data_IF_378775333867
#
_entry.id   IF_378775333867
#
_cell.length_a   1.000
_cell.length_b   1.000
_cell.length_c   1.000
_cell.angle_alpha   90.00
_cell.angle_beta   90.00
_cell.angle_gamma   90.00
#
_symmetry.space_group_name_H-M   'P 1'
#
loop_
_entity.id
_entity.type
_entity.pdbx_description
1 polymer ?
#
# COMPACT_ATOMS: atom_id res chain seq x y z
N UNK A 1 -19.72 -27.91 13.93
CA UNK A 1 -19.40 -26.94 13.95
C UNK A 1 -19.97 -25.78 12.83
N UNK A 2 -21.44 -25.85 12.62
CA UNK A 2 -21.74 -24.61 11.93
C UNK A 2 -21.04 -23.42 11.89
N UNK A 3 -20.30 -22.56 10.50
CA UNK A 3 -19.87 -21.45 10.17
C UNK A 3 -20.95 -21.00 9.80
N UNK A 4 -21.76 -20.02 10.91
CA UNK A 4 -22.82 -18.88 10.69
C UNK A 4 -21.99 -18.14 9.25
N UNK A 5 -22.99 -18.47 8.33
CA UNK A 5 -22.69 -18.01 7.00
C UNK A 5 -23.40 -16.46 7.06
N UNK A 6 -22.48 -15.36 6.87
CA UNK A 6 -22.40 -13.87 7.21
C UNK A 6 -23.53 -13.88 6.27
N UNK A 7 -24.70 -13.35 6.94
CA UNK A 7 -26.08 -12.99 6.12
C UNK A 7 -26.46 -11.52 6.19
N UNK A 8 -24.89 -10.93 6.72
CA UNK A 8 -25.18 -9.59 6.41
C UNK A 8 -25.55 -8.66 4.56
N UNK A 9 -26.39 -8.96 3.99
CA UNK A 9 -26.21 -8.73 2.67
C UNK A 9 -25.42 -7.68 2.42
N UNK A 10 -24.79 -7.80 1.56
CA UNK A 10 -23.69 -6.79 1.01
C UNK A 10 -23.85 -5.71 0.68
N UNK A 11 -23.69 -4.35 1.51
CA UNK A 11 -24.05 -3.08 1.37
C UNK A 11 -23.15 -2.02 0.53
N UNK A 12 -23.60 -1.09 0.16
CA UNK A 12 -22.20 0.25 -0.42
C UNK A 12 -21.35 -0.23 -1.28
N UNK A 13 -19.98 0.33 -0.82
CA UNK A 13 -18.81 -0.72 -1.72
C UNK A 13 -18.51 -1.97 -1.78
N UNK A 14 -19.09 -2.61 -0.48
CA UNK A 14 -19.05 -4.07 -0.50
C UNK A 14 -19.61 -4.91 -1.57
N UNK A 15 -20.65 -4.29 -1.80
CA UNK A 15 -22.09 -4.93 -2.68
C UNK A 15 -21.20 -4.23 -4.52
N UNK A 16 -20.24 -3.87 -4.39
CA UNK A 16 -19.96 -3.00 -5.89
C UNK A 16 -19.54 -3.88 -6.85
N UNK A 17 -19.26 -4.48 -8.00
CA UNK A 17 -18.30 -4.72 -8.81
C UNK A 17 -17.08 -4.82 -8.37
N UNK A 18 -16.04 -5.21 -8.64
CA UNK A 18 -14.47 -4.98 -8.13
C UNK A 18 -14.02 -3.84 -9.09
N UNK A 19 -14.16 -4.02 -10.38
CA UNK A 19 -14.07 -2.89 -11.23
C UNK A 19 -14.37 -1.20 -10.93
N UNK A 20 -15.88 -1.42 -10.37
CA UNK A 20 -16.42 -0.09 -9.74
C UNK A 20 -16.05 -0.10 -8.45
N UNK A 21 -15.39 -0.61 -7.69
CA UNK A 21 -14.72 -0.52 -6.64
C UNK A 21 -13.18 0.02 -7.17
N UNK A 22 -12.68 -0.07 -8.05
CA UNK A 22 -11.47 0.25 -8.45
C UNK A 22 -11.15 1.35 -9.04
N UNK A 23 -12.33 1.74 -9.69
CA UNK A 23 -12.49 3.30 -10.21
C UNK A 23 -12.77 4.34 -9.15
N UNK A 24 -13.55 3.75 -8.30
CA UNK A 24 -13.88 4.79 -6.88
C UNK A 24 -12.28 4.92 -6.40
N UNK A 25 -11.61 3.55 -6.01
CA UNK A 25 -10.61 4.21 -5.05
C UNK A 25 -9.87 4.70 -5.96
N UNK A 26 -9.54 4.77 -7.30
CA UNK A 26 -8.52 5.66 -8.06
C UNK A 26 -9.03 6.98 -8.26
N UNK A 27 -10.77 6.85 -8.82
CA UNK A 27 -11.06 8.54 -8.46
C UNK A 27 -10.78 9.31 -7.09
N UNK A 28 -10.74 8.76 -6.10
CA UNK A 28 -10.66 8.97 -4.78
C UNK A 28 -8.68 9.40 -4.20
N UNK A 29 -8.19 8.42 -5.01
CA UNK A 29 -6.20 8.55 -4.91
C UNK A 29 -6.56 10.18 -5.32
N UNK A 30 -6.41 10.34 -6.84
CA UNK A 30 -6.13 11.35 -7.59
C UNK A 30 -7.16 12.60 -7.36
N UNK A 31 -8.36 12.36 -6.52
CA UNK A 31 -8.90 13.89 -5.83
C UNK A 31 -8.21 14.16 -4.79
N UNK A 32 -8.00 13.29 -3.64
CA UNK A 32 -6.60 13.53 -2.56
C UNK A 32 -5.34 13.73 -2.94
N UNK A 33 -4.86 13.57 -4.03
CA UNK A 33 -3.65 14.12 -4.23
C UNK A 33 -3.92 15.43 -5.10
N UNK A 34 -4.86 15.98 -6.17
CA UNK A 34 -5.03 17.18 -6.68
C UNK A 34 -5.93 18.04 -5.36
N UNK A 35 -6.49 17.81 -4.46
CA UNK A 35 -6.72 18.91 -3.04
C UNK A 35 -5.70 18.68 -2.57
N UNK A 36 -4.36 18.51 -2.27
CA UNK A 36 -3.55 18.53 -1.24
C UNK A 36 -4.00 18.07 -0.06
N UNK A 37 -4.71 17.02 0.03
CA UNK A 37 -5.06 16.43 1.67
C UNK A 37 -4.37 15.47 1.61
N UNK A 38 -3.41 14.56 0.26
CA UNK A 38 -2.75 13.46 0.77
C UNK A 38 -1.22 13.84 1.30
N UNK A 39 -0.50 12.94 1.83
CA UNK A 39 0.60 13.35 1.93
C UNK A 39 1.58 13.65 0.73
N UNK A 40 2.00 14.96 0.65
CA UNK A 40 3.00 14.88 -0.20
C UNK A 40 4.13 15.01 -0.13
N UNK A 41 5.15 13.56 -1.53
CA UNK A 41 6.44 13.25 -0.73
C UNK A 41 7.19 15.02 -1.36
N UNK A 42 8.23 14.85 -0.25
CA UNK A 42 9.05 16.23 -0.69
C UNK A 42 10.36 15.69 -1.55
N UNK A 43 11.27 16.24 -1.62
CA UNK A 43 12.48 15.38 -2.64
C UNK A 43 13.20 15.26 -1.51
N UNK A 44 13.10 15.87 -0.25
CA UNK A 44 14.27 15.32 1.02
C UNK A 44 13.96 14.14 1.28
N UNK A 45 12.59 13.63 1.95
CA UNK A 45 11.76 12.33 1.61
C UNK A 45 11.76 11.17 1.32
N UNK A 46 12.25 11.39 -0.39
CA UNK A 46 12.02 10.40 -1.19
C UNK A 46 13.55 10.16 -1.53
N UNK A 47 14.52 11.42 -0.63
CA UNK A 47 16.15 10.83 -0.63
C UNK A 47 16.53 9.88 0.36
N UNK A 48 15.86 10.18 1.63
CA UNK A 48 15.95 9.46 2.81
C UNK A 48 15.15 8.45 2.67
N UNK A 49 14.59 8.21 2.07
CA UNK A 49 13.53 6.67 2.09
C UNK A 49 14.46 5.67 1.05
N UNK A 50 15.23 6.57 -0.37
CA UNK A 50 15.85 5.84 -0.92
C UNK A 50 17.36 5.47 -0.13
N UNK A 51 17.81 6.18 0.13
CA UNK A 51 18.83 6.00 1.60
C UNK A 51 18.78 4.88 2.33
N UNK A 52 17.72 5.12 2.69
CA UNK A 52 16.96 3.58 3.88
C UNK A 52 17.01 2.41 2.93
N UNK A 53 16.42 2.40 2.27
CA UNK A 53 16.12 0.89 1.25
C UNK A 53 17.57 0.77 0.85
N UNK A 54 18.49 1.43 0.07
CA UNK A 54 19.81 0.80 -0.15
C UNK A 54 20.79 0.41 1.09
N UNK A 55 20.49 1.21 2.07
CA UNK A 55 21.20 0.90 2.79
C UNK A 55 20.64 -0.87 3.88
N UNK A 56 19.65 -1.05 3.77
CA UNK A 56 18.94 -2.18 3.70
C UNK A 56 19.12 -2.91 3.35
N UNK A 57 19.33 -3.25 1.81
CA UNK A 57 20.10 -4.35 0.70
C UNK A 57 21.44 -4.41 1.06
N UNK A 58 22.08 -3.68 0.99
CA UNK A 58 23.59 -3.70 1.58
C UNK A 58 23.45 -4.62 3.15
N UNK A 59 23.05 -3.90 4.17
CA UNK A 59 23.10 -5.16 5.19
C UNK A 59 22.31 -6.53 4.78
N UNK A 60 21.58 -6.59 3.96
CA UNK A 60 21.47 -7.87 3.53
C UNK A 60 22.01 -8.43 2.79
N UNK A 61 22.72 -7.90 2.07
CA UNK A 61 23.73 -8.81 1.32
C UNK A 61 24.85 -9.22 1.68
N UNK A 62 25.25 -8.44 2.70
CA UNK A 62 26.25 -9.17 4.22
C UNK A 62 26.03 -10.04 5.04
N UNK A 63 24.63 -9.99 5.33
CA UNK A 63 24.24 -11.39 6.48
C UNK A 63 24.45 -12.30 5.30
N UNK A 64 23.97 -12.14 4.15
CA UNK A 64 24.07 -13.64 2.76
C UNK A 64 25.43 -14.06 3.21
N UNK A 65 26.26 -13.01 2.81
CA UNK A 65 27.74 -13.38 2.64
C UNK A 65 28.37 -14.05 3.86
N UNK A 66 27.98 -13.55 4.79
CA UNK A 66 28.32 -14.53 5.99
C UNK A 66 27.39 -15.68 6.37
N UNK A 67 26.07 -16.07 6.19
CA UNK A 67 25.27 -17.18 6.53
C UNK A 67 25.65 -18.46 5.15
N UNK A 68 26.45 -17.70 3.93
CA UNK A 68 27.23 -18.59 3.49
C UNK A 68 28.59 -19.11 3.91
N UNK A 69 29.22 -18.72 5.20
CA UNK A 69 30.53 -19.24 5.41
C UNK A 69 29.97 -20.27 6.93
#
# INVERSE_FOLDING_TARGET
MELRKYTGRARGLAAMSPERRREIASKGGRTSQARGTAHQWTAEEASAAGKKGSARYALRKEEMARALH
#
